data_IF_961147307290
#
_entry.id   IF_961147307290
#
_cell.length_a   1.000
_cell.length_b   1.000
_cell.length_c   1.000
_cell.angle_alpha   90.00
_cell.angle_beta   90.00
_cell.angle_gamma   90.00
#
_symmetry.space_group_name_H-M   'P 1'
#
loop_
_entity.id
_entity.type
_entity.pdbx_description
1 polymer ?
#
# COMPACT_ATOMS: atom_id res chain seq x y z
N UNK A 1 -14.35 -0.93 -8.51
CA UNK A 1 -15.03 0.59 -8.41
C UNK A 1 -13.68 0.93 -7.77
N UNK A 2 -13.09 2.07 -8.53
CA UNK A 2 -11.70 3.15 -7.84
C UNK A 2 -12.31 4.55 -8.26
N UNK A 3 -12.24 5.63 -6.99
CA UNK A 3 -11.64 7.09 -7.50
C UNK A 3 -10.50 7.00 -7.34
N UNK A 4 -9.63 7.75 -7.21
CA UNK A 4 -8.50 8.92 -6.92
C UNK A 4 -7.95 10.13 -6.83
N UNK A 5 -7.50 10.84 -5.95
CA UNK A 5 -7.20 12.35 -5.66
C UNK A 5 -6.21 12.03 -6.77
N UNK A 6 -6.09 13.47 -7.24
CA UNK A 6 -5.12 14.24 -8.02
C UNK A 6 -4.09 15.45 -6.87
N UNK A 7 -3.32 15.31 -7.25
CA UNK A 7 -2.03 16.31 -6.05
C UNK A 7 -2.89 17.89 -6.27
N UNK A 8 -3.61 18.18 -7.59
CA UNK A 8 -4.22 19.22 -8.01
C UNK A 8 -5.45 19.49 -7.05
N UNK A 9 -6.18 18.58 -6.35
CA UNK A 9 -7.35 18.32 -5.67
C UNK A 9 -8.71 18.21 -6.48
N UNK A 10 -8.63 17.34 -7.61
CA UNK A 10 -9.29 16.91 -8.61
C UNK A 10 -9.70 15.28 -8.66
N UNK A 11 -10.54 14.84 -8.71
CA UNK A 11 -10.93 13.28 -8.86
C UNK A 11 -10.86 12.91 -10.21
N UNK A 12 -10.06 11.50 -10.20
CA UNK A 12 -10.23 10.46 -11.23
C UNK A 12 -11.01 9.62 -11.07
N UNK A 13 -11.62 9.22 -12.06
CA UNK A 13 -12.51 7.62 -11.69
C UNK A 13 -13.32 6.91 -13.13
N UNK A 14 -13.44 5.78 -12.81
CA UNK A 14 -14.10 5.12 -14.13
C UNK A 14 -15.61 5.24 -14.34
N UNK A 15 -15.89 5.39 -15.12
CA UNK A 15 -17.23 6.17 -15.43
C UNK A 15 -17.77 5.50 -17.29
N UNK A 16 -18.97 4.58 -16.83
CA UNK A 16 -19.85 4.73 -18.34
C UNK A 16 -20.34 5.89 -18.54
N UNK A 17 -20.48 6.89 -18.11
CA UNK A 17 -21.25 8.36 -18.85
C UNK A 17 -21.32 8.51 -20.15
N UNK A 18 -19.75 7.97 -21.06
CA UNK A 18 -19.99 8.03 -22.49
C UNK A 18 -19.73 6.74 -23.60
N UNK A 19 -20.89 5.88 -22.62
CA UNK A 19 -21.04 4.74 -23.44
C UNK A 19 -20.43 3.32 -23.19
N UNK A 20 -18.97 3.57 -22.68
CA UNK A 20 -18.32 2.48 -22.61
C UNK A 20 -17.55 3.27 -21.12
N UNK A 21 -16.65 1.94 -20.43
CA UNK A 21 -16.14 2.28 -19.13
C UNK A 21 -14.79 3.14 -19.75
N UNK A 22 -14.64 3.84 -19.18
CA UNK A 22 -13.64 4.67 -19.48
C UNK A 22 -12.75 5.56 -18.12
N UNK A 23 -12.21 6.68 -18.47
CA UNK A 23 -11.54 7.22 -17.55
C UNK A 23 -11.60 8.65 -17.18
N UNK A 24 -12.33 9.42 -16.26
CA UNK A 24 -12.85 10.65 -16.53
C UNK A 24 -12.44 11.22 -15.16
N UNK A 25 -12.33 12.72 -15.60
CA UNK A 25 -12.10 13.81 -14.46
C UNK A 25 -12.83 14.41 -14.48
N UNK A 26 -13.18 15.58 -12.72
CA UNK A 26 -14.37 16.35 -12.13
C UNK A 26 -12.93 16.76 -11.61
N UNK A 27 -13.74 18.38 -10.89
CA UNK A 27 -12.94 18.90 -9.85
C UNK A 27 -13.97 18.37 -8.68
N UNK A 28 -13.24 18.94 -7.52
CA UNK A 28 -13.77 18.24 -6.02
C UNK A 28 -14.84 18.62 -5.84
N UNK A 29 -15.87 19.39 -6.71
CA UNK A 29 -17.08 19.85 -6.19
C UNK A 29 -17.74 19.41 -7.53
N UNK A 30 -17.35 18.66 -7.93
CA UNK A 30 -18.54 17.50 -9.29
C UNK A 30 -18.35 18.48 -10.67
N UNK A 31 -17.91 20.03 -10.96
CA UNK A 31 -17.79 20.59 -11.89
C UNK A 31 -16.69 20.09 -12.87
N UNK A 32 -17.14 20.77 -14.06
CA UNK A 32 -15.97 20.96 -15.12
C UNK A 32 -15.69 19.22 -15.50
N UNK A 33 -16.64 18.19 -15.31
CA UNK A 33 -16.68 17.09 -15.63
C UNK A 33 -16.17 16.47 -17.19
N UNK A 34 -15.26 15.71 -17.50
CA UNK A 34 -15.29 15.45 -18.59
C UNK A 34 -14.64 13.54 -18.82
N UNK A 35 -14.50 13.49 -19.77
CA UNK A 35 -13.43 11.92 -20.31
C UNK A 35 -12.11 12.60 -20.57
N UNK A 36 -11.50 11.71 -19.96
CA UNK A 36 -9.95 11.95 -19.60
C UNK A 36 -9.24 11.05 -21.26
N UNK A 37 -10.01 10.03 -21.52
CA UNK A 37 -9.53 9.05 -22.53
C UNK A 37 -10.42 8.12 -22.85
N UNK A 38 -10.62 7.48 -24.20
CA UNK A 38 -11.57 6.25 -24.92
C UNK A 38 -10.07 5.35 -24.60
N UNK A 39 -10.57 4.32 -23.37
CA UNK A 39 -9.44 3.36 -22.93
C UNK A 39 -10.16 1.89 -22.47
N UNK A 40 -11.45 1.68 -22.58
CA UNK A 40 -12.50 0.82 -21.99
C UNK A 40 -11.71 -0.03 -20.34
N UNK A 41 -11.75 1.14 -19.92
CA UNK A 41 -11.09 0.99 -18.27
C UNK A 41 -11.70 -0.05 -17.44
N UNK A 42 -10.87 -0.86 -16.91
CA UNK A 42 -12.49 -1.50 -16.03
C UNK A 42 -12.71 -1.52 -14.53
N UNK A 43 -11.89 -1.14 -14.32
CA UNK A 43 -12.79 -0.20 -12.67
C UNK A 43 -11.15 0.24 -11.96
N UNK A 44 -10.28 0.74 -11.87
CA UNK A 44 -9.24 0.78 -10.59
C UNK A 44 -8.19 2.01 -11.54
N UNK A 45 -8.47 3.81 -11.59
CA UNK A 45 -7.53 4.74 -11.74
C UNK A 45 -6.64 4.67 -10.08
N UNK A 46 -5.45 4.58 -10.52
CA UNK A 46 -4.88 5.51 -9.25
C UNK A 46 -3.70 6.49 -10.01
N UNK A 47 -3.55 7.42 -9.23
CA UNK A 47 -2.65 8.81 -9.99
C UNK A 47 -1.30 8.69 -9.39
N UNK A 48 -0.47 9.08 -10.08
CA UNK A 48 1.02 9.22 -9.55
C UNK A 48 1.41 10.79 -9.00
N UNK A 49 1.96 10.27 -7.47
CA UNK A 49 2.34 11.39 -6.62
C UNK A 49 2.33 12.54 -7.36
N UNK A 50 3.04 12.94 -8.53
CA UNK A 50 3.63 13.89 -9.20
C UNK A 50 2.16 14.65 -10.28
N UNK A 51 0.71 13.96 -10.20
CA UNK A 51 0.02 13.98 -10.64
C UNK A 51 0.20 14.01 -12.39
N UNK A 52 1.23 13.36 -12.99
CA UNK A 52 1.61 13.35 -14.03
C UNK A 52 0.89 12.28 -15.08
N UNK A 53 0.41 10.67 -14.37
CA UNK A 53 0.30 9.13 -14.73
C UNK A 53 -0.69 9.11 -13.91
N UNK A 54 -1.86 8.81 -14.96
CA UNK A 54 -2.90 7.49 -14.26
C UNK A 54 -2.59 5.71 -15.05
N UNK A 55 -2.60 5.09 -13.58
CA UNK A 55 -2.65 3.61 -13.77
C UNK A 55 -3.75 3.06 -13.66
N UNK A 56 -3.97 2.61 -14.85
CA UNK A 56 -5.34 1.72 -14.80
C UNK A 56 -5.55 0.36 -15.19
N UNK A 57 -6.43 -0.22 -14.45
CA UNK A 57 -7.01 -1.22 -15.57
C UNK A 57 -7.49 -1.75 -16.57
N UNK A 58 -6.96 -2.45 -17.49
CA UNK A 58 -8.16 -2.74 -19.18
C UNK A 58 -7.71 -4.34 -19.27
N UNK A 59 -9.29 -4.69 -19.81
CA UNK A 59 -9.23 -6.10 -20.34
C UNK A 59 -9.19 -6.10 -21.72
N UNK A 60 -9.50 -5.07 -22.75
CA UNK A 60 -9.32 -5.01 -24.31
C UNK A 60 -9.47 -6.48 -24.94
N UNK A 61 -10.08 -6.70 -24.69
CA UNK A 61 -11.40 -8.62 -25.25
C UNK A 61 -10.53 -9.19 -25.06
N UNK A 62 -9.28 -9.23 -24.12
CA UNK A 62 -8.40 -10.59 -23.69
C UNK A 62 -9.47 -11.04 -22.68
N UNK A 63 -8.91 -12.45 -21.81
CA UNK A 63 -9.50 -13.11 -20.95
C UNK A 63 -8.97 -12.43 -19.63
N UNK A 64 -7.79 -11.66 -19.63
CA UNK A 64 -7.33 -11.18 -18.18
C UNK A 64 -7.05 -9.49 -18.42
N UNK A 65 -7.01 -9.08 -17.39
CA UNK A 65 -7.25 -7.63 -17.33
C UNK A 65 -5.39 -7.58 -16.62
N UNK A 66 -4.82 -6.31 -17.50
CA UNK A 66 -3.48 -6.07 -17.30
C UNK A 66 -3.31 -4.20 -17.03
N UNK A 67 -2.73 -3.90 -16.01
CA UNK A 67 -2.33 -2.49 -15.59
C UNK A 67 -2.09 -1.73 -17.29
N UNK A 68 -2.71 -0.76 -17.43
CA UNK A 68 -2.21 0.11 -18.41
C UNK A 68 -1.53 1.71 -17.89
N UNK A 69 -0.47 2.61 -17.91
CA UNK A 69 -0.41 3.92 -17.90
C UNK A 69 -0.58 5.19 -19.07
N UNK A 70 -1.20 6.26 -18.94
CA UNK A 70 -1.43 7.43 -19.68
C UNK A 70 -0.68 8.26 -18.69
N UNK A 71 -0.17 9.66 -19.74
CA UNK A 71 -0.40 10.64 -19.09
C UNK A 71 -1.51 11.10 -18.61
N UNK A 72 -1.33 12.22 -17.60
CA UNK A 72 -3.09 12.88 -17.20
C UNK A 72 -3.28 14.00 -18.28
N UNK A 73 -2.83 14.62 -19.05
CA UNK A 73 -3.69 15.22 -20.41
C UNK A 73 -4.03 14.96 -20.99
N UNK A 74 -4.03 13.63 -21.34
CA UNK A 74 -4.98 12.30 -22.55
C UNK A 74 -3.58 11.52 -23.05
N UNK A 75 -3.81 11.24 -24.38
CA UNK A 75 -2.98 10.32 -25.08
C UNK A 75 -2.90 8.64 -24.63
N UNK A 76 -2.57 7.77 -25.53
CA UNK A 76 -2.26 6.87 -25.94
C UNK A 76 -1.78 6.24 -24.49
N UNK A 77 -2.84 4.84 -23.94
CA UNK A 77 -2.49 3.66 -23.24
C UNK A 77 -1.02 3.19 -23.36
N UNK A 78 -0.46 2.96 -22.60
CA UNK A 78 1.01 1.91 -22.36
C UNK A 78 0.74 0.61 -21.88
N UNK A 79 0.87 -0.17 -22.13
CA UNK A 79 0.44 -1.52 -20.82
C UNK A 79 1.87 -1.39 -20.29
N UNK A 80 1.95 -1.83 -18.77
CA UNK A 80 2.67 -2.24 -17.99
C UNK A 80 3.05 -3.58 -17.69
N UNK A 81 2.08 -4.79 -17.48
CA UNK A 81 1.60 -5.69 -17.39
C UNK A 81 1.77 -6.68 -18.58
N UNK A 82 1.80 -7.92 -18.07
CA UNK A 82 1.56 -8.73 -18.87
C UNK A 82 0.94 -10.28 -18.17
N UNK A 83 0.37 -9.63 -16.98
CA UNK A 83 -0.65 -10.55 -15.96
C UNK A 83 -1.91 -10.37 -15.82
N UNK A 84 -2.68 -11.36 -14.88
CA UNK A 84 -3.66 -10.82 -14.77
C UNK A 84 -3.69 -10.16 -13.27
N UNK A 85 -3.96 -8.51 -13.28
CA UNK A 85 -3.76 -7.87 -12.13
C UNK A 85 -5.25 -7.57 -11.73
N UNK A 86 -5.10 -6.81 -10.39
CA UNK A 86 -5.88 -6.61 -10.02
C UNK A 86 -5.85 -5.44 -8.97
N UNK A 87 -5.51 -5.41 -7.59
CA UNK A 87 -4.85 -3.79 -6.84
C UNK A 87 -3.65 -3.27 -7.39
N UNK A 88 -3.59 -1.72 -7.31
CA UNK A 88 -2.55 -1.11 -7.57
C UNK A 88 -1.99 -0.17 -6.69
N UNK A 89 -0.64 0.14 -6.61
CA UNK A 89 -0.69 1.38 -5.61
C UNK A 89 1.00 2.26 -6.27
N UNK A 90 0.85 3.29 -6.18
CA UNK A 90 2.07 3.69 -6.61
C UNK A 90 3.23 4.02 -5.71
N UNK A 91 4.32 4.05 -5.39
CA UNK A 91 5.19 4.27 -4.65
C UNK A 91 5.35 5.92 -4.43
N UNK A 92 5.81 6.05 -3.40
CA UNK A 92 5.65 7.73 -3.29
C UNK A 92 6.51 8.29 -4.05
N UNK A 93 7.77 8.24 -4.61
CA UNK A 93 8.71 8.51 -5.64
C UNK A 93 8.31 8.59 -7.23
N UNK A 94 6.28 8.21 -7.11
CA UNK A 94 6.28 7.82 -8.65
C UNK A 94 7.05 6.84 -9.94
N UNK A 95 7.82 6.24 -9.00
CA UNK A 95 8.98 5.23 -9.88
C UNK A 95 8.41 4.01 -10.87
N UNK A 96 7.43 3.28 -9.21
CA UNK A 96 7.22 2.13 -9.71
C UNK A 96 6.19 1.96 -9.05
N UNK A 97 5.28 1.03 -9.31
CA UNK A 97 3.81 0.99 -9.21
C UNK A 97 3.96 -0.94 -8.12
N UNK A 98 3.41 -1.00 -7.61
CA UNK A 98 3.35 -2.48 -6.99
C UNK A 98 1.74 -2.94 -7.06
N UNK A 99 1.32 -3.94 -7.36
CA UNK A 99 -0.13 -4.82 -7.75
C UNK A 99 0.27 -5.85 -7.14
N UNK A 100 -1.11 -6.49 -7.17
CA UNK A 100 -1.46 -7.93 -7.22
C UNK A 100 -1.91 -8.77 -8.20
N UNK A 101 -1.38 -9.48 -8.61
CA UNK A 101 -1.79 -10.25 -9.86
C UNK A 101 -1.15 -12.07 -9.25
N UNK A 102 -2.05 -12.86 -10.55
CA UNK A 102 -2.20 -13.90 -10.80
C UNK A 102 -1.49 -13.93 -12.56
N UNK A 103 -0.16 -15.22 -12.06
CA UNK A 103 0.73 -15.02 -13.58
C UNK A 103 0.52 -16.47 -14.01
N UNK A 104 -0.64 -17.10 -13.22
CA UNK A 104 -0.99 -18.69 -14.20
C UNK A 104 -0.29 -19.58 -13.81
N UNK A 105 1.19 -19.17 -13.02
CA UNK A 105 1.74 -20.18 -12.49
C UNK A 105 1.62 -20.20 -10.92
N UNK A 106 1.37 -19.00 -10.12
CA UNK A 106 1.92 -18.71 -8.94
C UNK A 106 0.27 -18.49 -8.11
N UNK A 107 0.11 -18.12 -6.63
CA UNK A 107 -0.95 -17.77 -6.34
C UNK A 107 -0.63 -16.40 -6.27
N UNK A 108 -1.94 -15.65 -5.90
CA UNK A 108 -2.09 -14.47 -6.60
C UNK A 108 -1.05 -13.39 -5.25
N UNK A 109 -0.13 -12.88 -5.91
CA UNK A 109 0.84 -12.41 -5.15
C UNK A 109 0.93 -10.64 -5.46
N UNK A 110 2.03 -10.43 -4.40
CA UNK A 110 2.53 -8.66 -4.99
C UNK A 110 3.62 -8.93 -5.93
N UNK A 111 3.92 -7.73 -6.43
CA UNK A 111 4.69 -7.53 -7.93
C UNK A 111 4.80 -6.63 -7.96
N UNK A 112 5.87 -5.88 -8.49
CA UNK A 112 6.67 -4.42 -8.50
C UNK A 112 7.06 -4.45 -9.89
N UNK A 113 6.69 -3.43 -10.90
CA UNK A 113 6.85 -2.90 -11.77
C UNK A 113 7.41 -1.72 -12.21
N UNK A 114 8.52 -1.47 -12.80
CA UNK A 114 8.84 0.03 -13.38
C UNK A 114 8.09 0.90 -13.74
N UNK A 115 7.20 2.38 -13.39
CA UNK A 115 6.50 3.06 -14.05
C UNK A 115 6.34 2.99 -15.51
N UNK A 116 7.83 3.51 -16.38
CA UNK A 116 7.97 2.87 -17.44
C UNK A 116 8.14 1.24 -18.00
N UNK A 117 7.71 0.67 -17.60
CA UNK A 117 7.29 -0.91 -17.60
C UNK A 117 8.89 -1.40 -17.90
N UNK A 118 8.84 -2.62 -17.96
CA UNK A 118 10.20 -3.42 -18.04
C UNK A 118 9.51 -4.86 -17.03
N UNK A 119 10.82 -5.37 -16.98
CA UNK A 119 10.37 -6.84 -16.12
C UNK A 119 10.17 -6.36 -14.76
N UNK A 120 8.76 -7.57 -14.25
CA UNK A 120 8.21 -7.21 -13.19
C UNK A 120 9.10 -8.07 -12.20
N UNK A 121 8.71 -7.75 -11.04
CA UNK A 121 9.86 -8.10 -9.70
C UNK A 121 8.49 -9.14 -8.80
N UNK A 122 9.02 -10.12 -8.77
CA UNK A 122 7.52 -10.69 -7.18
C UNK A 122 8.43 -10.40 -5.80
N UNK A 123 7.25 -9.83 -5.04
CA UNK A 123 7.48 -9.59 -3.51
C UNK A 123 7.02 -10.30 -2.86
N UNK A 124 6.08 -11.12 -2.87
CA UNK A 124 5.70 -11.89 -1.98
C UNK A 124 5.63 -13.40 -2.52
N UNK A 125 5.87 -14.28 -1.79
CA UNK A 125 5.47 -16.13 -1.68
C UNK A 125 4.34 -16.73 -1.30
N UNK A 126 3.09 -15.80 -0.74
CA UNK A 126 1.82 -16.23 -0.07
C UNK A 126 0.92 -15.68 -0.49
N UNK A 127 -0.35 -15.98 -0.24
CA UNK A 127 -1.66 -15.01 -1.39
C UNK A 127 -1.37 -13.70 -0.44
N UNK A 128 -1.53 -12.81 -1.28
CA UNK A 128 -1.41 -11.48 -1.19
C UNK A 128 -1.81 -10.96 -1.95
N UNK A 129 -2.98 -9.57 -1.37
CA UNK A 129 -4.12 -8.60 -2.45
C UNK A 129 -3.78 -7.08 -1.65
N UNK A 130 -4.09 -6.29 -2.24
CA UNK A 130 -4.69 -4.91 -1.87
C UNK A 130 -3.56 -3.92 -1.41
N UNK A 131 -2.10 -4.26 -2.17
CA UNK A 131 -1.06 -3.42 -1.81
C UNK A 131 -1.48 -2.06 -1.42
N UNK A 132 -0.75 -1.15 -0.30
CA UNK A 132 -0.27 0.07 -0.47
C UNK A 132 1.12 0.27 0.02
N UNK A 133 2.06 1.49 -0.16
CA UNK A 133 2.85 1.66 0.20
C UNK A 133 2.63 3.00 0.94
N UNK A 134 3.93 2.83 2.50
CA UNK A 134 3.67 3.74 3.44
C UNK A 134 4.51 5.24 2.82
N UNK A 135 4.36 6.23 3.01
CA UNK A 135 4.62 7.21 2.53
C UNK A 135 6.08 7.67 2.38
N UNK A 136 6.90 6.92 3.22
CA UNK A 136 8.61 7.03 3.60
C UNK A 136 9.01 5.78 2.34
N UNK A 137 8.05 5.39 1.49
CA UNK A 137 8.54 4.06 0.74
C UNK A 137 8.64 2.53 1.78
N UNK A 138 9.07 2.68 3.20
CA UNK A 138 9.62 1.31 3.32
C UNK A 138 8.79 0.47 3.83
N UNK A 139 7.59 0.70 3.77
CA UNK A 139 6.90 -0.81 3.77
C UNK A 139 5.45 -0.70 2.64
N UNK A 140 5.35 -2.03 3.42
CA UNK A 140 3.91 -2.28 2.52
C UNK A 140 2.92 -2.53 3.39
N UNK A 141 1.79 -2.23 3.50
CA UNK A 141 0.71 -3.04 3.96
C UNK A 141 -0.34 -3.67 2.94
N UNK A 142 -0.71 -4.76 2.89
CA UNK A 142 -1.52 -5.52 2.15
C UNK A 142 -2.68 -7.25 3.08
N UNK A 143 -3.42 -7.38 2.44
CA UNK A 143 -4.44 -8.57 2.82
C UNK A 143 -3.07 -9.41 2.33
N UNK A 144 -3.19 -10.69 3.49
CA UNK A 144 -3.16 -11.91 3.27
C UNK A 144 -3.52 -13.57 3.80
N UNK A 145 -3.94 -14.02 3.04
CA UNK A 145 -4.22 -15.53 3.06
C UNK A 145 -3.61 -16.37 3.42
N UNK A 146 -3.52 -16.75 4.85
CA UNK A 146 -2.70 -17.36 5.63
C UNK A 146 -3.32 -18.91 5.30
N UNK A 147 -2.72 -20.27 4.99
CA UNK A 147 -3.03 -21.71 4.25
C UNK A 147 -3.47 -21.96 5.79
N UNK A 148 -4.80 -22.31 5.45
CA UNK A 148 -5.70 -23.19 6.33
C UNK A 148 -6.55 -22.40 7.59
N UNK A 149 -6.62 -20.94 6.69
CA UNK A 149 -7.42 -20.22 7.25
C UNK A 149 -8.44 -19.63 5.69
N UNK A 150 -9.94 -19.29 6.29
CA UNK A 150 -10.88 -19.32 4.98
C UNK A 150 -11.15 -18.18 4.98
N UNK A 151 -10.38 -17.07 6.05
CA UNK A 151 -10.70 -15.80 6.08
C UNK A 151 -9.59 -14.62 5.84
N UNK A 152 -9.63 -13.31 5.01
CA UNK A 152 -8.29 -12.77 5.09
C UNK A 152 -8.23 -12.01 6.29
N UNK A 153 -6.59 -11.87 6.30
CA UNK A 153 -6.35 -11.30 7.87
C UNK A 153 -5.54 -10.04 7.31
N UNK A 154 -5.78 -9.45 7.96
CA UNK A 154 -5.36 -7.46 7.93
C UNK A 154 -3.79 -7.54 8.92
N UNK A 155 -2.65 -7.52 8.10
CA UNK A 155 -1.43 -6.94 8.57
C UNK A 155 -0.97 -5.83 8.03
N UNK A 156 -0.03 -5.26 9.30
CA UNK A 156 0.37 -4.48 8.58
C UNK A 156 2.25 -5.51 8.76
N UNK A 157 2.90 -4.82 7.85
CA UNK A 157 4.54 -5.19 7.84
C UNK A 157 4.63 -6.24 7.01
N UNK A 158 4.67 -5.54 5.48
CA UNK A 158 5.93 -6.16 4.73
C UNK A 158 6.66 -5.09 4.56
N UNK A 159 8.58 -5.48 5.40
CA UNK A 159 9.03 -4.12 4.65
C UNK A 159 9.49 -4.77 3.20
N UNK A 160 9.52 -3.22 2.65
CA UNK A 160 10.31 -3.31 1.40
C UNK A 160 11.74 -3.50 1.59
N UNK A 161 12.02 -4.34 1.21
CA UNK A 161 13.54 -5.17 1.22
C UNK A 161 13.86 -4.53 -0.61
N UNK A 162 14.42 -3.10 -0.49
CA UNK A 162 15.32 -2.33 -1.29
C UNK A 162 16.60 -3.69 -1.28
N UNK A 163 16.37 -4.40 -2.79
CA UNK A 163 17.42 -5.11 -2.66
C UNK A 163 18.79 -4.66 -3.18
N UNK A 164 19.34 -4.66 -1.56
CA UNK A 164 20.96 -4.27 -1.97
C UNK A 164 21.48 -5.96 -1.60
N UNK A 165 22.14 -6.38 -3.06
CA UNK A 165 22.76 -7.81 -3.04
C UNK A 165 23.11 -8.21 -1.67
N UNK A 166 22.40 -8.90 -0.43
CA UNK A 166 23.45 -9.95 -0.22
C UNK A 166 22.58 -10.40 0.82
N UNK A 167 21.64 -12.04 0.78
CA UNK A 167 21.14 -12.57 1.77
C UNK A 167 19.55 -12.22 2.32
N UNK A 168 18.82 -12.97 1.83
CA UNK A 168 17.07 -12.53 2.55
C UNK A 168 17.34 -13.56 4.57
N UNK A 169 16.72 -12.41 4.72
CA UNK A 169 16.39 -13.39 5.97
C UNK A 169 15.06 -12.79 6.51
N UNK A 170 13.87 -13.49 5.89
CA UNK A 170 12.52 -13.28 6.41
C UNK A 170 12.36 -13.35 7.61
N UNK A 171 11.94 -12.21 8.31
CA UNK A 171 11.35 -12.08 9.55
C UNK A 171 9.72 -12.79 9.75
N UNK A 172 9.59 -14.09 10.02
CA UNK A 172 8.10 -14.09 10.85
C UNK A 172 8.39 -14.17 12.29
N UNK A 173 7.60 -13.17 12.64
CA UNK A 173 7.24 -13.11 14.13
C UNK A 173 6.22 -14.45 14.80
N UNK A 174 7.01 -15.04 15.43
CA UNK A 174 6.45 -15.99 16.21
C UNK A 174 5.09 -15.43 16.88
N UNK A 175 3.44 -16.43 16.67
CA UNK A 175 2.71 -15.96 17.57
C UNK A 175 2.78 -16.65 18.75
N UNK A 176 2.26 -15.22 19.98
CA UNK A 176 2.34 -15.98 21.51
C UNK A 176 0.32 -15.62 21.38
N UNK A 177 -0.26 -16.46 21.57
CA UNK A 177 -1.45 -17.06 21.28
C UNK A 177 -1.58 -16.72 23.11
N UNK A 178 -1.86 -15.68 23.47
CA UNK A 178 -2.35 -15.22 25.20
C UNK A 178 -4.35 -15.20 24.77
N UNK A 179 -4.28 -16.10 25.53
CA UNK A 179 -6.17 -16.05 25.38
C UNK A 179 -6.06 -15.48 26.09
N UNK A 180 -6.76 -14.25 26.04
CA UNK A 180 -7.96 -13.79 27.40
C UNK A 180 -9.07 -14.03 27.38
N UNK A 181 -9.72 -14.55 28.23
CA UNK A 181 -10.83 -14.63 28.69
C UNK A 181 -11.58 -12.73 28.97
N UNK A 182 -12.69 -12.79 29.73
CA UNK A 182 -13.21 -11.63 29.75
C UNK A 182 -12.78 -11.07 31.12
N UNK A 183 -11.94 -10.02 31.10
CA UNK A 183 -12.03 -8.69 32.22
C UNK A 183 -11.82 -8.13 32.01
N UNK A 184 -12.43 -6.43 32.98
CA UNK A 184 -12.71 -5.48 32.85
C UNK A 184 -11.63 -4.89 33.32
N UNK A 185 -10.62 -3.94 32.95
CA UNK A 185 -9.90 -2.92 33.17
C UNK A 185 -8.77 -2.11 32.08
N UNK A 186 -9.05 -0.76 31.71
CA UNK A 186 -8.01 -0.13 31.15
C UNK A 186 -6.47 -0.24 31.38
N UNK A 187 -5.67 -0.12 30.51
CA UNK A 187 -4.13 -0.03 30.75
C UNK A 187 -3.71 0.07 29.20
N UNK A 188 -3.16 1.62 28.90
CA UNK A 188 -2.38 1.96 27.88
C UNK A 188 -0.75 1.64 28.70
N UNK A 189 -0.57 0.67 28.13
CA UNK A 189 1.35 0.97 28.23
C UNK A 189 1.95 1.14 27.06
N UNK A 190 2.84 2.40 26.79
CA UNK A 190 3.69 3.11 26.03
C UNK A 190 4.79 1.95 26.46
N UNK A 191 5.45 1.55 25.66
CA UNK A 191 7.07 0.86 25.86
C UNK A 191 7.92 1.83 25.00
N UNK A 192 8.83 2.62 25.87
CA UNK A 192 9.56 3.66 26.01
C UNK A 192 11.23 2.02 25.64
N UNK A 193 11.97 2.23 23.94
CA UNK A 193 12.76 1.27 23.64
C UNK A 193 14.10 2.03 24.70
N UNK A 194 14.35 1.42 25.49
CA UNK A 194 15.99 1.11 26.28
C UNK A 194 16.84 0.69 24.95
N UNK A 195 17.56 1.98 25.04
CA UNK A 195 19.39 0.87 24.27
C UNK A 195 19.62 0.52 25.04
N UNK A 196 20.80 -0.71 25.10
CA UNK A 196 21.58 -1.02 25.36
C UNK A 196 23.20 -0.16 25.38
N UNK A 197 23.48 0.06 26.23
CA UNK A 197 25.20 0.50 25.78
C UNK A 197 26.16 -0.33 26.71
N UNK A 198 26.95 -0.86 26.07
CA UNK A 198 28.29 -1.55 26.51
C UNK A 198 29.35 -0.63 27.39
N UNK A 199 29.58 -0.49 28.76
CA UNK A 199 30.82 -0.89 29.93
C UNK A 199 31.58 0.21 29.27
N UNK A 200 31.82 1.66 30.60
CA UNK A 200 33.19 1.42 31.40
C UNK A 200 33.48 2.48 32.29
N UNK A 201 33.42 2.35 33.48
CA UNK A 201 33.96 3.64 34.14
C UNK A 201 33.15 4.54 35.50
N UNK A 202 33.50 4.12 36.88
CA UNK A 202 33.51 5.76 37.62
C UNK A 202 32.31 5.44 38.52
N UNK A 203 32.36 5.08 40.00
CA UNK A 203 31.48 5.52 41.09
C UNK A 203 31.79 7.47 41.53
N UNK A 204 30.85 8.02 41.48
CA UNK A 204 30.39 9.11 42.25
C UNK A 204 29.36 9.45 42.94
N UNK A 205 28.61 9.80 44.30
CA UNK A 205 27.38 10.37 44.61
C UNK A 205 27.28 11.55 44.41
N UNK A 206 26.20 11.60 44.20
CA UNK A 206 25.44 12.73 45.36
C UNK A 206 23.73 12.84 44.89
N UNK A 207 22.72 12.86 45.39
CA UNK A 207 21.27 13.91 46.08
C UNK A 207 20.54 14.59 44.72
N UNK A 208 19.45 13.91 45.02
CA UNK A 208 18.58 15.06 45.43
C UNK A 208 17.37 15.47 44.29
N UNK A 209 15.90 14.77 44.33
CA UNK A 209 14.67 16.02 44.72
C UNK A 209 13.68 15.41 44.21
N UNK A 210 12.87 14.83 44.60
CA UNK A 210 11.37 14.44 44.66
C UNK A 210 10.82 15.82 44.51
N UNK A 211 9.99 15.52 43.77
CA UNK A 211 8.30 16.84 43.76
C UNK A 211 7.39 16.23 43.00
N UNK A 212 6.17 16.54 44.37
CA UNK A 212 5.11 15.41 44.32
C UNK A 212 4.16 16.13 43.15
N UNK A 213 3.44 14.92 43.13
CA UNK A 213 1.90 15.39 42.66
C UNK A 213 1.03 16.23 43.28
N UNK A 214 0.12 16.13 42.48
CA UNK A 214 -1.09 17.21 42.77
C UNK A 214 -2.34 16.18 42.99
N UNK A 215 -3.30 15.93 43.88
CA UNK A 215 -4.21 15.18 43.84
C UNK A 215 -5.67 15.71 42.82
N UNK A 216 -5.83 14.32 42.34
CA UNK A 216 -7.73 14.47 42.41
C UNK A 216 -8.63 15.44 42.84
N UNK A 217 -9.91 15.79 42.02
CA UNK A 217 -10.64 16.27 42.73
C UNK A 217 -11.86 15.73 41.82
N UNK A 218 -12.61 15.07 41.99
CA UNK A 218 -14.41 14.38 41.38
C UNK A 218 -15.14 15.76 41.46
N UNK A 219 -15.77 16.07 40.30
CA UNK A 219 -17.25 16.08 40.23
C UNK A 219 -17.86 15.48 39.08
#
# INVERSE_FOLDING_TARGET
FGMAWTPDGRIVYASMAGGSWDIWITNANGSNQRKLADVNADSFPIISPDGRYVVFKSQRGEDTSHLYRMEMDGGSPRQLTSSNDHAASFSPDGQWVIYSANDGKHLEALWKVSIDAGTPVRLTDYKSQWPDVSPDGRLIVCDFLDEGTSHPQWRVVCRLMVARLSKFSIYRPKLRTESTGPVMGARCFMWTLARASPTSGGYRSMAGKLCRSPTLSLK
#
